data_IF_367504392124
#
_entry.id   IF_367504392124
#
_cell.length_a   1.000
_cell.length_b   1.000
_cell.length_c   1.000
_cell.angle_alpha   90.00
_cell.angle_beta   90.00
_cell.angle_gamma   90.00
#
_symmetry.space_group_name_H-M   'P 1'
#
loop_
_entity.id
_entity.type
_entity.pdbx_description
1 polymer ?
#
# COMPACT_ATOMS: atom_id res chain seq x y z
N UNK A 1 20.02 4.03 -36.18
CA UNK A 1 20.12 2.73 -35.46
C UNK A 1 18.48 2.50 -35.13
N UNK A 2 18.32 0.76 -35.45
CA UNK A 2 17.08 0.77 -34.71
C UNK A 2 16.67 0.74 -33.38
N UNK A 3 15.48 1.18 -32.57
CA UNK A 3 15.20 1.21 -31.47
C UNK A 3 15.71 -0.46 -31.36
N UNK A 4 15.31 -1.69 -31.91
CA UNK A 4 15.63 -2.86 -31.49
C UNK A 4 16.92 -2.97 -31.05
N UNK A 5 17.97 -2.43 -32.02
CA UNK A 5 19.64 -2.51 -31.94
C UNK A 5 20.32 -1.98 -30.58
N UNK A 6 19.42 -0.52 -30.39
CA UNK A 6 20.22 0.07 -28.73
C UNK A 6 19.46 -0.72 -27.76
N UNK A 7 18.18 -1.41 -27.80
CA UNK A 7 17.50 -2.19 -26.78
C UNK A 7 18.68 -3.72 -26.68
N UNK A 8 19.18 -4.38 -27.90
CA UNK A 8 19.93 -5.47 -28.01
C UNK A 8 20.99 -5.41 -27.37
N UNK A 9 21.95 -3.74 -27.50
CA UNK A 9 23.09 -3.46 -27.36
C UNK A 9 23.10 -2.91 -25.90
N UNK A 10 22.09 -2.56 -25.10
CA UNK A 10 22.02 -2.26 -23.65
C UNK A 10 22.69 -3.33 -22.99
N UNK A 11 23.69 -3.48 -22.22
CA UNK A 11 23.94 -4.38 -21.01
C UNK A 11 23.91 -3.74 -19.62
N UNK A 12 22.66 -4.04 -19.35
CA UNK A 12 22.49 -3.32 -18.07
C UNK A 12 22.64 -4.38 -16.77
N UNK A 13 23.93 -4.39 -16.66
CA UNK A 13 24.83 -4.47 -14.77
C UNK A 13 23.89 -4.24 -14.51
N UNK A 14 24.51 -5.33 -13.45
CA UNK A 14 23.70 -5.49 -12.05
C UNK A 14 23.95 -4.09 -11.30
N UNK A 15 23.11 -3.57 -10.81
CA UNK A 15 22.81 -2.30 -10.41
C UNK A 15 22.18 -2.19 -8.60
N UNK A 16 22.37 -2.50 -7.92
CA UNK A 16 22.05 -2.57 -6.72
C UNK A 16 21.82 -0.91 -5.66
N UNK A 17 20.79 -1.51 -5.19
CA UNK A 17 20.24 -0.03 -4.33
C UNK A 17 20.98 -0.57 -2.87
N UNK A 18 21.44 0.49 -2.29
CA UNK A 18 22.03 0.73 -0.89
C UNK A 18 20.80 0.18 0.20
N UNK A 19 20.67 -0.67 0.84
CA UNK A 19 19.64 -1.21 2.20
C UNK A 19 20.56 -0.78 3.58
N UNK A 20 21.26 0.56 3.49
CA UNK A 20 22.10 1.00 4.76
C UNK A 20 21.10 1.39 5.19
N UNK A 21 20.55 2.46 5.08
CA UNK A 21 19.47 3.37 5.96
C UNK A 21 18.43 2.82 6.35
N UNK A 22 17.87 1.42 5.74
CA UNK A 22 16.75 0.91 5.75
C UNK A 22 17.21 0.00 7.31
N UNK A 23 18.88 -0.23 6.68
CA UNK A 23 18.99 -1.68 8.13
C UNK A 23 19.43 -0.35 9.26
N UNK A 24 19.59 0.63 9.48
CA UNK A 24 19.88 1.22 10.29
C UNK A 24 19.19 1.67 11.01
N UNK A 25 17.62 1.93 10.61
CA UNK A 25 16.31 2.36 11.11
C UNK A 25 15.97 1.37 11.52
N UNK A 26 15.99 -0.52 11.53
CA UNK A 26 15.20 -1.09 11.86
C UNK A 26 16.48 -1.66 13.35
N UNK A 27 17.57 -1.41 13.11
CA UNK A 27 18.91 -1.01 14.07
C UNK A 27 19.01 -0.73 15.31
N UNK A 28 18.12 0.48 15.05
CA UNK A 28 17.53 1.64 16.11
C UNK A 28 16.18 1.11 16.83
N UNK A 29 15.20 0.27 16.17
CA UNK A 29 14.61 -0.31 17.20
C UNK A 29 14.85 -1.98 17.46
N UNK A 30 15.88 -2.69 17.46
CA UNK A 30 16.00 -3.75 17.71
C UNK A 30 15.35 -5.08 16.73
N UNK A 31 15.21 -4.30 15.38
CA UNK A 31 14.59 -4.99 14.84
C UNK A 31 12.68 -5.90 15.24
N UNK A 32 12.40 -4.79 16.06
CA UNK A 32 11.48 -5.20 17.16
C UNK A 32 11.05 -4.29 17.30
N UNK A 33 9.20 -4.32 16.76
CA UNK A 33 8.26 -3.20 16.85
C UNK A 33 7.05 -3.73 17.43
N UNK A 34 6.75 -2.66 18.55
CA UNK A 34 5.01 -2.43 19.10
C UNK A 34 4.26 -1.93 18.23
N UNK A 35 2.93 -1.51 18.94
CA UNK A 35 2.07 -0.57 17.68
C UNK A 35 2.43 1.04 17.96
N UNK A 36 1.67 2.11 17.16
CA UNK A 36 1.74 3.22 17.65
C UNK A 36 0.65 3.50 17.92
N UNK A 37 0.65 4.11 19.32
CA UNK A 37 -0.85 4.40 20.05
C UNK A 37 -0.98 5.47 20.52
N UNK A 38 -1.41 6.58 20.34
CA UNK A 38 -1.56 7.89 21.38
C UNK A 38 -0.22 8.71 21.37
N UNK A 39 0.04 8.85 19.67
CA UNK A 39 1.55 9.65 19.84
C UNK A 39 2.70 8.72 19.88
N UNK A 40 3.12 7.79 20.31
CA UNK A 40 3.96 6.36 20.56
C UNK A 40 4.20 5.39 20.55
N UNK A 41 5.21 4.74 20.00
CA UNK A 41 5.40 3.52 19.91
C UNK A 41 5.15 2.44 21.29
N UNK A 42 4.58 1.60 21.19
CA UNK A 42 4.43 1.03 22.65
C UNK A 42 5.69 -0.35 22.44
N UNK A 43 5.63 -0.99 23.74
CA UNK A 43 7.23 -1.62 23.80
C UNK A 43 6.33 -3.30 23.10
N UNK A 44 7.68 -3.60 22.15
CA UNK A 44 7.40 -4.71 21.42
C UNK A 44 6.41 -6.08 22.37
N UNK A 45 6.00 -7.02 21.81
CA UNK A 45 5.20 -8.28 22.82
C UNK A 45 5.82 -8.93 21.34
N UNK A 46 5.38 -10.26 22.13
CA UNK A 46 5.03 -11.23 21.22
C UNK A 46 3.93 -11.25 19.80
N UNK A 47 4.51 -11.51 18.58
CA UNK A 47 3.52 -11.78 17.94
C UNK A 47 4.44 -12.42 16.58
N UNK A 48 4.18 -11.63 15.45
CA UNK A 48 4.97 -11.99 14.13
C UNK A 48 6.12 -11.60 13.72
N UNK A 49 6.74 -12.70 12.15
CA UNK A 49 7.90 -11.92 11.74
C UNK A 49 7.38 -11.18 10.63
N UNK A 50 8.34 -10.23 9.76
CA UNK A 50 8.23 -9.55 8.73
C UNK A 50 9.22 -10.49 7.83
N UNK A 51 9.03 -10.71 6.76
CA UNK A 51 10.15 -11.62 6.26
C UNK A 51 10.23 -11.03 4.72
N UNK A 52 11.41 -10.71 4.11
CA UNK A 52 11.63 -10.53 2.99
C UNK A 52 11.67 -11.66 2.05
N UNK A 53 10.40 -11.80 1.31
CA UNK A 53 9.76 -12.34 0.11
C UNK A 53 10.60 -12.63 -0.74
N UNK A 54 11.87 -12.31 -1.62
CA UNK A 54 13.10 -12.31 -2.04
C UNK A 54 14.46 -13.48 -1.36
N UNK A 55 14.38 -13.25 -0.22
CA UNK A 55 15.24 -14.32 -0.23
C UNK A 55 15.12 -15.21 1.26
N UNK A 56 13.77 -14.96 2.05
CA UNK A 56 13.42 -15.92 3.22
C UNK A 56 13.87 -14.80 4.54
N UNK A 57 14.40 -14.43 4.52
CA UNK A 57 15.38 -13.67 5.73
C UNK A 57 13.98 -12.74 6.83
N UNK A 58 14.50 -13.19 8.05
CA UNK A 58 13.73 -12.15 8.66
C UNK A 58 14.03 -10.92 8.95
N UNK A 59 13.43 -10.05 8.33
CA UNK A 59 13.85 -8.31 8.49
C UNK A 59 13.53 -7.66 10.31
N UNK A 60 12.26 -8.06 10.47
CA UNK A 60 11.64 -7.55 11.82
C UNK A 60 10.64 -8.53 12.58
N UNK A 61 10.49 -8.30 13.84
CA UNK A 61 9.61 -8.59 15.05
C UNK A 61 8.67 -7.51 15.20
N UNK A 62 7.12 -8.36 14.53
CA UNK A 62 6.10 -7.33 15.44
C UNK A 62 5.34 -7.66 15.66
N UNK A 63 4.17 -7.08 16.69
CA UNK A 63 3.33 -7.69 18.08
C UNK A 63 2.14 -7.60 16.96
N UNK A 64 1.42 -9.04 17.84
CA UNK A 64 0.27 -8.94 17.54
C UNK A 64 -0.64 -7.98 18.40
N UNK A 65 -2.01 -7.40 18.06
CA UNK A 65 -2.11 -7.00 18.75
C UNK A 65 -3.57 -7.56 19.12
N UNK A 66 -4.00 -7.38 20.58
CA UNK A 66 -4.97 -7.88 21.77
C UNK A 66 -5.93 -6.85 21.44
N UNK A 67 -6.71 -7.43 21.83
CA UNK A 67 -8.35 -6.85 22.10
C UNK A 67 -8.36 -5.87 23.05
N UNK A 68 -6.93 -5.44 23.97
CA UNK A 68 -6.78 -4.45 24.42
C UNK A 68 -6.51 -3.17 23.96
N UNK A 69 -5.61 -3.88 23.35
CA UNK A 69 -4.59 -2.58 22.37
C UNK A 69 -5.27 -2.08 21.14
N UNK A 70 -6.29 -2.70 20.80
CA UNK A 70 -7.46 -2.26 20.05
C UNK A 70 -8.24 -1.54 20.74
N UNK A 71 -8.68 -1.43 21.62
CA UNK A 71 -9.73 -0.47 22.39
C UNK A 71 -8.80 0.73 23.40
N UNK A 72 -7.77 0.58 23.47
CA UNK A 72 -6.67 1.42 23.72
C UNK A 72 -6.63 2.40 22.18
N UNK A 73 -6.16 1.83 21.42
CA UNK A 73 -6.06 2.60 19.84
C UNK A 73 -7.50 3.37 19.92
N UNK A 74 -8.34 2.82 19.77
CA UNK A 74 -9.69 2.97 19.39
C UNK A 74 -9.73 4.37 20.44
N UNK A 75 -9.53 3.89 21.80
CA UNK A 75 -9.59 5.75 22.99
C UNK A 75 -8.97 6.48 22.55
N UNK A 76 -7.77 6.24 22.31
CA UNK A 76 -6.90 7.23 21.74
C UNK A 76 -7.68 8.23 20.56
N UNK A 77 -7.92 7.62 19.67
CA UNK A 77 -8.51 7.92 18.11
C UNK A 77 -10.18 8.96 18.87
N UNK A 78 -10.27 8.49 19.71
CA UNK A 78 -12.09 9.18 20.10
C UNK A 78 -11.34 10.14 21.44
N UNK A 79 -10.33 10.50 21.73
CA UNK A 79 -10.03 11.39 22.63
C UNK A 79 -9.52 12.59 21.84
N UNK A 80 -8.65 12.16 20.71
CA UNK A 80 -7.94 12.99 20.10
C UNK A 80 -8.98 14.07 19.09
N UNK A 81 -10.58 12.61 18.60
CA UNK A 81 -10.96 13.40 17.90
C UNK A 81 -11.89 14.34 18.41
N UNK A 82 -11.98 15.07 19.55
CA UNK A 82 -13.01 15.97 20.58
C UNK A 82 -12.08 17.20 20.46
N UNK A 83 -10.99 17.48 19.78
CA UNK A 83 -9.88 18.33 18.80
C UNK A 83 -9.57 18.66 18.09
N UNK A 84 -9.41 17.19 17.98
CA UNK A 84 -9.13 17.58 16.19
C UNK A 84 -10.11 17.51 14.85
N UNK A 85 -11.40 17.60 15.33
CA UNK A 85 -12.49 17.79 14.62
C UNK A 85 -12.46 19.29 14.61
N UNK A 86 -12.17 20.08 14.92
CA UNK A 86 -13.10 21.57 15.40
C UNK A 86 -11.56 22.22 14.86
N UNK A 87 -10.75 21.83 14.50
CA UNK A 87 -9.31 22.36 14.29
C UNK A 87 -9.39 23.23 13.16
N UNK A 88 -9.30 24.36 12.94
CA UNK A 88 -9.00 25.17 11.93
C UNK A 88 -8.38 24.28 10.64
N UNK A 89 -9.21 24.31 9.29
CA UNK A 89 -9.22 23.63 7.86
C UNK A 89 -7.34 23.78 7.75
N UNK A 90 -6.92 25.50 8.14
CA UNK A 90 -5.79 25.48 7.49
C UNK A 90 -4.39 25.48 8.36
N UNK A 91 -4.77 25.18 9.33
CA UNK A 91 -3.90 24.13 10.62
C UNK A 91 -4.18 22.70 10.11
N UNK A 92 -5.02 21.85 9.98
CA UNK A 92 -5.04 20.68 9.62
C UNK A 92 -4.39 20.16 8.15
N UNK A 93 -4.33 21.56 7.14
CA UNK A 93 -3.51 21.64 6.17
C UNK A 93 -1.65 21.86 6.12
N UNK A 94 -2.04 22.38 7.21
CA UNK A 94 -0.24 22.50 7.60
C UNK A 94 0.63 20.95 8.44
N UNK A 95 0.06 20.36 8.78
CA UNK A 95 0.41 19.21 9.11
C UNK A 95 0.18 18.27 8.40
N UNK A 96 -0.70 17.93 6.88
CA UNK A 96 -0.61 17.18 6.17
C UNK A 96 0.36 17.71 4.69
N UNK A 97 0.88 18.77 5.10
CA UNK A 97 1.77 19.20 4.07
C UNK A 97 3.42 18.93 4.48
N UNK A 98 3.50 18.94 6.74
CA UNK A 98 4.68 18.57 6.81
C UNK A 98 4.74 17.06 6.25
N UNK A 99 3.50 16.25 6.86
CA UNK A 99 4.22 14.77 6.35
C UNK A 99 4.23 14.65 4.92
N UNK A 100 3.71 15.37 3.91
CA UNK A 100 4.03 15.29 2.83
C UNK A 100 5.96 16.05 2.48
N UNK A 101 6.50 16.75 3.11
CA UNK A 101 7.49 16.77 2.91
C UNK A 101 8.40 15.94 3.82
N UNK A 102 8.18 15.59 4.72
CA UNK A 102 8.94 14.37 5.59
C UNK A 102 9.13 13.40 4.72
N UNK A 103 7.88 12.67 3.76
CA UNK A 103 8.24 11.69 3.20
C UNK A 103 8.81 12.26 1.70
N UNK A 104 8.80 13.33 1.95
CA UNK A 104 9.92 13.30 0.51
C UNK A 104 11.46 13.44 0.62
N UNK A 105 11.58 13.77 2.43
CA UNK A 105 12.33 14.11 2.94
C UNK A 105 13.72 12.36 2.78
N UNK A 106 12.47 11.76 3.49
CA UNK A 106 12.89 10.45 3.77
C UNK A 106 12.47 9.57 2.74
N UNK A 107 12.05 9.90 1.02
CA UNK A 107 11.80 8.84 0.35
C UNK A 107 12.60 7.31 -0.45
N UNK A 108 14.12 8.19 -0.27
CA UNK A 108 14.84 6.46 -0.44
C UNK A 108 14.57 5.58 0.98
N UNK A 109 14.50 5.93 2.35
CA UNK A 109 14.35 5.25 2.91
C UNK A 109 12.98 4.58 2.86
N UNK A 110 11.77 5.18 2.57
CA UNK A 110 10.86 4.75 2.67
C UNK A 110 10.93 3.69 1.21
N UNK A 111 11.78 3.81 0.07
CA UNK A 111 11.41 2.82 -1.34
C UNK A 111 11.95 2.09 -0.68
N UNK A 112 13.19 1.77 -0.29
CA UNK A 112 13.92 0.61 0.27
C UNK A 112 13.57 -0.27 1.24
N UNK A 113 12.90 0.60 2.29
CA UNK A 113 11.97 -0.44 2.98
C UNK A 113 10.53 -1.15 2.59
N UNK A 114 10.19 -0.44 1.98
CA UNK A 114 8.79 -0.76 0.65
C UNK A 114 9.49 -2.17 0.20
N UNK A 115 10.35 -1.87 -0.99
CA UNK A 115 11.05 -3.41 -1.39
C UNK A 115 10.93 -4.41 -0.90
N UNK A 116 11.94 -3.97 0.56
CA UNK A 116 12.27 -5.08 1.16
C UNK A 116 11.15 -5.94 2.13
N UNK A 117 10.11 -4.84 2.51
CA UNK A 117 9.27 -5.34 2.95
C UNK A 117 8.37 -6.21 2.18
N UNK A 118 8.16 -6.21 0.94
CA UNK A 118 7.10 -6.57 0.09
C UNK A 118 7.68 -7.11 -1.63
N UNK A 119 8.67 -7.05 -1.47
CA UNK A 119 9.19 -8.02 -2.90
C UNK A 119 8.80 -7.44 -4.24
N UNK A 120 8.49 -5.85 -4.49
CA UNK A 120 8.26 -5.29 -5.53
C UNK A 120 9.83 -4.52 -5.85
N UNK A 121 10.14 -4.55 -7.47
CA UNK A 121 11.18 -3.60 -7.76
C UNK A 121 11.66 -2.44 -7.12
N UNK A 122 12.64 -2.02 -6.71
CA UNK A 122 12.43 -0.51 -6.16
C UNK A 122 12.76 0.03 -7.08
N UNK A 123 12.88 0.75 -8.25
CA UNK A 123 12.39 1.33 -9.47
C UNK A 123 11.18 1.82 -9.14
N UNK A 124 9.86 0.59 -8.72
CA UNK A 124 8.38 1.08 -8.84
C UNK A 124 8.13 1.27 -7.28
N UNK A 125 8.96 1.02 -6.50
CA UNK A 125 8.53 1.89 -4.97
C UNK A 125 9.32 3.43 -5.39
N UNK A 126 10.25 3.25 -6.02
CA UNK A 126 10.95 4.78 -5.86
C UNK A 126 10.14 5.79 -6.36
N UNK A 127 9.95 5.49 -8.12
CA UNK A 127 9.20 6.12 -8.80
C UNK A 127 7.88 6.54 -9.04
N UNK A 128 7.20 5.27 -8.22
CA UNK A 128 5.50 5.45 -8.60
C UNK A 128 5.08 5.42 -6.95
N UNK A 129 5.44 4.37 -6.09
CA UNK A 129 4.88 4.21 -4.96
C UNK A 129 5.18 5.59 -3.67
N UNK A 130 6.21 5.66 -3.36
CA UNK A 130 6.52 6.88 -2.61
C UNK A 130 6.10 8.05 -3.07
N UNK A 131 6.50 8.36 -4.50
CA UNK A 131 5.82 9.95 -4.85
C UNK A 131 4.27 9.72 -4.84
N UNK A 132 3.94 9.15 -5.48
CA UNK A 132 2.11 9.00 -5.23
C UNK A 132 1.53 9.28 -4.24
N UNK A 133 2.42 8.19 -2.66
CA UNK A 133 1.88 8.78 -1.65
C UNK A 133 2.10 9.85 -0.63
N UNK A 134 2.97 10.88 -1.17
CA UNK A 134 3.69 11.94 -1.37
C UNK A 134 2.63 13.16 -1.94
N UNK A 135 2.20 13.41 -3.04
CA UNK A 135 1.17 13.70 -3.78
C UNK A 135 -0.13 13.16 -3.24
N UNK A 136 -0.68 12.98 -2.72
CA UNK A 136 -2.04 12.16 -1.75
C UNK A 136 -2.09 13.28 -0.62
N UNK A 137 -1.03 13.34 0.10
CA UNK A 137 -0.60 13.87 1.24
C UNK A 137 -1.11 15.43 0.49
N UNK A 138 -0.15 15.83 -0.41
CA UNK A 138 -0.16 17.39 -1.20
C UNK A 138 -1.57 17.99 -1.56
N UNK A 139 -1.69 16.50 -2.14
CA UNK A 139 -3.40 16.96 -2.62
C UNK A 139 -4.77 17.25 -1.35
N UNK A 140 -4.93 16.33 -0.45
CA UNK A 140 -5.68 16.79 0.58
C UNK A 140 -5.11 17.54 1.38
N UNK A 141 -4.06 17.72 1.16
CA UNK A 141 -3.37 19.02 2.26
C UNK A 141 -4.19 20.77 1.75
N UNK A 142 -4.10 20.73 0.37
CA UNK A 142 -5.11 21.55 -0.03
C UNK A 142 -6.53 21.51 -0.16
N UNK A 143 -6.83 20.49 -0.71
CA UNK A 143 -8.23 20.08 -0.12
C UNK A 143 -8.76 20.68 0.88
N UNK A 144 -8.23 20.31 2.37
CA UNK A 144 -8.45 20.82 3.29
C UNK A 144 -8.47 22.21 3.74
N UNK A 145 -7.87 23.09 3.10
CA UNK A 145 -7.99 24.71 3.19
C UNK A 145 -9.59 24.99 2.43
N UNK A 146 -9.87 24.25 1.34
CA UNK A 146 -10.90 25.24 0.35
C UNK A 146 -12.09 23.18 1.01
N UNK A 147 -12.06 22.85 2.01
CA UNK A 147 -13.52 22.14 2.31
C UNK A 147 -14.26 22.88 2.81
N UNK A 148 -14.44 23.43 3.71
CA UNK A 148 -15.26 24.46 4.72
C UNK A 148 -16.00 25.09 3.19
N UNK A 149 -15.44 26.02 2.12
CA UNK A 149 -16.16 26.90 1.26
C UNK A 149 -16.83 25.96 0.37
N UNK A 150 -15.99 24.59 -0.03
CA UNK A 150 -16.77 24.08 -1.31
C UNK A 150 -17.84 22.68 -0.54
N UNK A 151 -17.90 22.42 0.60
CA UNK A 151 -18.51 21.41 1.20
C UNK A 151 -19.48 21.79 2.44
N UNK A 152 -20.54 22.57 1.95
CA UNK A 152 -21.56 23.01 2.94
C UNK A 152 -21.95 21.79 3.83
N UNK A 153 -22.42 21.93 4.84
CA UNK A 153 -22.94 20.58 6.10
C UNK A 153 -22.63 19.86 6.07
N UNK A 154 -21.39 19.14 5.86
CA UNK A 154 -20.21 18.18 6.07
C UNK A 154 -19.71 18.27 7.49
N UNK A 155 -20.05 17.38 8.90
CA UNK A 155 -19.11 17.17 9.57
C UNK A 155 -18.08 15.98 9.41
N UNK A 156 -16.75 15.76 10.35
CA UNK A 156 -16.57 14.45 9.99
C UNK A 156 -16.79 13.39 11.19
N UNK A 157 -16.97 12.35 10.84
CA UNK A 157 -17.78 11.03 10.75
C UNK A 157 -17.46 10.69 12.53
N UNK A 158 -15.94 10.96 12.77
CA UNK A 158 -15.48 9.76 13.94
C UNK A 158 -14.30 9.58 13.80
N UNK A 159 -14.09 8.62 14.75
CA UNK A 159 -13.12 7.71 14.50
C UNK A 159 -12.97 6.34 13.22
N UNK A 160 -12.27 6.51 12.40
CA UNK A 160 -11.76 5.70 10.82
C UNK A 160 -11.13 4.71 11.01
N UNK A 161 -11.95 3.38 11.27
CA UNK A 161 -11.10 1.97 11.05
C UNK A 161 -10.50 1.76 9.63
N UNK A 162 -9.24 1.66 9.88
CA UNK A 162 -8.54 1.49 8.37
C UNK A 162 -7.82 0.23 8.18
N UNK A 163 -8.25 -0.49 7.23
CA UNK A 163 -7.70 -2.14 6.95
C UNK A 163 -6.78 -2.01 4.97
N UNK A 164 -5.81 -2.27 5.19
CA UNK A 164 -4.92 -1.99 4.50
C UNK A 164 -4.03 -3.44 3.56
N UNK A 165 -4.03 -3.37 2.50
CA UNK A 165 -3.64 -4.66 1.82
C UNK A 165 -2.26 -4.68 2.03
N UNK A 166 -1.59 -5.81 1.32
CA UNK A 166 0.11 -6.03 1.13
C UNK A 166 0.80 -5.25 -0.08
N UNK A 167 -0.39 -4.83 -1.49
CA UNK A 167 0.57 -4.75 -2.68
C UNK A 167 0.70 -3.55 -2.55
N UNK A 168 0.43 -2.39 -1.87
CA UNK A 168 0.97 -1.08 -1.89
C UNK A 168 1.03 -0.56 -0.63
N UNK A 169 1.76 -1.18 0.21
CA UNK A 169 1.35 -0.64 1.74
C UNK A 169 1.42 0.44 2.08
N UNK A 170 2.55 1.67 1.77
CA UNK A 170 2.70 2.70 2.06
C UNK A 170 1.92 3.73 0.85
N UNK A 171 1.45 3.67 -0.25
CA UNK A 171 0.63 4.05 -0.93
C UNK A 171 -1.22 3.95 -0.31
N UNK A 172 -1.29 2.63 -0.20
CA UNK A 172 -2.66 2.52 0.19
C UNK A 172 -3.13 2.87 1.88
N UNK A 173 -1.97 3.32 2.28
CA UNK A 173 -1.98 4.09 3.53
C UNK A 173 -2.22 5.49 3.63
N UNK A 174 -1.21 6.06 2.56
CA UNK A 174 -1.81 7.41 2.23
C UNK A 174 -3.25 7.67 1.64
N UNK A 175 -3.74 6.93 0.88
CA UNK A 175 -5.20 7.12 0.07
C UNK A 175 -6.37 7.45 1.38
N UNK A 176 -6.04 6.39 2.46
CA UNK A 176 -7.09 6.16 3.39
C UNK A 176 -6.50 7.70 4.57
N UNK A 177 -5.18 7.52 4.83
CA UNK A 177 -4.93 8.75 5.77
C UNK A 177 -5.76 10.13 5.52
N UNK A 178 -4.40 10.12 4.24
CA UNK A 178 -4.45 11.69 4.10
C UNK A 178 -6.17 12.27 3.83
N UNK A 179 -7.52 11.96 2.99
CA UNK A 179 -8.25 12.19 2.92
C UNK A 179 -8.89 12.25 4.49
N UNK A 180 -9.04 11.13 5.58
CA UNK A 180 -9.52 10.91 6.45
C UNK A 180 -9.41 12.40 7.61
N UNK A 181 -7.88 12.56 7.56
CA UNK A 181 -7.07 13.64 8.64
C UNK A 181 -7.81 14.97 7.86
N UNK A 182 -8.03 15.47 6.12
CA UNK A 182 -8.18 16.36 6.27
C UNK A 182 -9.61 16.90 6.04
N UNK A 183 -10.56 15.66 6.25
CA UNK A 183 -12.13 15.85 6.72
C UNK A 183 -12.05 16.14 8.29
N UNK A 184 -11.19 16.05 8.89
CA UNK A 184 -11.37 16.12 10.57
C UNK A 184 -11.51 14.70 11.31
N UNK A 185 -11.17 13.80 10.83
CA UNK A 185 -11.72 12.50 11.62
C UNK A 185 -9.88 12.05 11.75
N UNK A 186 -10.30 10.97 13.05
CA UNK A 186 -8.88 10.36 13.33
C UNK A 186 -9.48 8.78 13.06
N UNK A 187 -7.82 8.18 13.17
CA UNK A 187 -7.74 6.98 12.56
C UNK A 187 -7.30 6.13 13.70
N UNK A 188 -7.58 4.85 13.23
CA UNK A 188 -7.01 3.46 13.99
C UNK A 188 -6.90 2.53 12.60
N UNK A 189 -5.46 2.68 11.77
CA UNK A 189 -4.79 1.96 11.09
C UNK A 189 -4.49 0.53 11.15
N UNK A 190 -4.78 -0.68 10.31
CA UNK A 190 -4.33 -2.03 10.45
C UNK A 190 -3.51 -2.20 9.20
N UNK A 191 -2.35 -2.34 8.76
CA UNK A 191 -1.29 -2.78 7.75
C UNK A 191 -1.26 -4.69 7.79
N UNK A 192 -1.27 -4.83 6.16
CA UNK A 192 -1.19 -6.12 6.24
C UNK A 192 0.06 -6.55 7.32
N UNK A 193 0.52 -7.79 7.62
CA UNK A 193 0.94 -8.71 8.05
C UNK A 193 2.04 -8.84 7.78
N UNK A 194 2.24 -9.50 6.43
CA UNK A 194 3.05 -9.24 5.18
C UNK A 194 4.18 -8.07 5.26
N UNK A 195 3.32 -6.56 5.38
CA UNK A 195 3.88 -5.64 4.67
C UNK A 195 3.48 -4.33 5.98
N UNK A 196 3.86 -4.19 7.01
CA UNK A 196 3.91 -3.48 8.47
C UNK A 196 4.98 -2.21 8.17
N UNK A 197 6.03 -2.84 7.96
CA UNK A 197 6.88 -1.82 8.18
C UNK A 197 7.11 -0.05 7.69
N UNK A 198 6.28 0.01 6.51
CA UNK A 198 6.25 1.36 6.05
C UNK A 198 5.56 1.96 6.71
N UNK A 199 4.45 1.28 7.34
CA UNK A 199 3.50 1.82 8.13
C UNK A 199 3.89 2.58 9.42
N UNK A 200 5.07 1.68 9.79
CA UNK A 200 5.77 2.06 11.27
C UNK A 200 6.60 3.18 11.34
N UNK A 201 7.40 3.30 10.41
CA UNK A 201 8.26 4.08 9.53
C UNK A 201 7.33 5.60 9.35
N UNK A 202 5.88 5.18 9.05
CA UNK A 202 4.91 6.72 8.63
C UNK A 202 4.60 6.93 10.30
N UNK A 203 4.27 6.40 11.21
CA UNK A 203 4.87 6.62 12.56
C UNK A 203 5.03 7.67 12.83
N UNK A 204 6.65 7.41 12.69
CA UNK A 204 7.49 8.51 13.23
C UNK A 204 7.55 9.59 12.20
N UNK A 205 7.37 9.93 11.24
CA UNK A 205 6.80 10.82 10.10
C UNK A 205 6.07 11.51 10.72
N UNK A 206 4.74 11.04 11.44
CA UNK A 206 3.66 11.71 12.01
C UNK A 206 3.86 12.52 13.31
N UNK A 207 4.56 11.84 13.98
CA UNK A 207 5.50 12.44 15.15
C UNK A 207 6.25 13.82 14.59
N UNK A 208 7.13 13.57 13.95
CA UNK A 208 7.91 14.69 13.70
C UNK A 208 7.16 15.89 12.77
N UNK A 209 6.21 15.56 11.80
CA UNK A 209 4.89 16.00 11.52
C UNK A 209 4.80 17.36 12.35
N UNK A 210 4.21 17.22 13.58
CA UNK A 210 3.10 17.90 15.02
C UNK A 210 1.64 16.99 14.75
N UNK A 211 1.56 15.75 13.82
CA UNK A 211 0.52 15.84 14.27
C UNK A 211 0.17 15.61 15.91
N UNK A 212 -1.01 15.65 16.46
CA UNK A 212 -1.70 15.70 17.78
C UNK A 212 -1.43 14.23 18.30
N UNK A 213 -1.26 14.21 19.36
CA UNK A 213 -1.62 12.27 20.01
C UNK A 213 -2.92 11.56 19.84
N UNK A 214 -2.90 10.46 19.34
CA UNK A 214 -4.14 10.08 19.28
C UNK A 214 -4.77 10.44 18.06
N UNK A 215 -4.36 11.03 17.00
CA UNK A 215 -5.03 11.40 15.58
C UNK A 215 -5.02 10.25 14.77
N UNK A 216 -3.41 9.63 14.71
CA UNK A 216 -3.33 8.41 14.13
C UNK A 216 -2.98 7.27 14.98
N UNK A 217 -3.36 5.91 14.72
CA UNK A 217 -3.30 5.10 15.66
C UNK A 217 -2.76 4.52 14.41
N UNK A 218 -1.67 2.85 14.54
CA UNK A 218 -1.39 1.71 13.91
C UNK A 218 -0.77 1.06 14.46
N UNK A 219 -2.05 -0.20 14.37
CA UNK A 219 -1.87 -1.42 14.80
C UNK A 219 -1.79 -2.62 14.40
N UNK A 220 -0.71 -3.49 14.62
CA UNK A 220 0.10 -4.48 13.41
C UNK A 220 -0.63 -5.66 14.24
N UNK A 221 -1.06 -6.48 13.22
CA UNK A 221 -1.75 -7.83 13.21
C UNK A 221 -2.38 -8.84 12.29
N UNK A 222 -3.10 -9.49 12.23
CA UNK A 222 -3.54 -10.52 11.06
C UNK A 222 -4.81 -10.44 11.08
N UNK A 223 -5.40 -11.26 10.07
CA UNK A 223 -7.29 -10.79 9.90
C UNK A 223 -8.06 -10.52 10.82
N UNK A 224 -7.64 -11.79 12.36
CA UNK A 224 -8.26 -11.40 13.59
C UNK A 224 -8.16 -9.68 14.45
N UNK A 225 -7.37 -8.90 14.37
CA UNK A 225 -7.16 -7.71 14.60
C UNK A 225 -8.12 -6.63 13.43
N UNK A 226 -8.16 -7.00 12.30
CA UNK A 226 -8.69 -6.51 11.16
C UNK A 226 -10.63 -6.64 11.70
N UNK A 227 -10.83 -7.90 12.30
CA UNK A 227 -11.86 -8.14 12.62
C UNK A 227 -12.65 -7.14 14.32
N UNK A 228 -11.23 -7.45 14.65
CA UNK A 228 -11.31 -6.69 16.47
C UNK A 228 -11.99 -4.96 15.79
N UNK A 229 -11.51 -4.28 15.24
CA UNK A 229 -11.22 -3.60 14.35
C UNK A 229 -13.04 -2.96 13.77
N UNK A 230 -13.17 -4.30 12.93
CA UNK A 230 -15.03 -3.85 12.31
C UNK A 230 -15.69 -3.99 13.20
N UNK A 231 -15.42 -4.53 14.31
CA UNK A 231 -16.65 -4.93 15.33
C UNK A 231 -16.86 -4.20 16.32
N UNK A 232 -15.43 -3.32 16.51
CA UNK A 232 -15.66 -2.59 17.32
C UNK A 232 -16.63 -1.21 17.70
N UNK A 233 -17.62 -1.10 18.35
CA UNK A 233 -18.75 -0.06 18.32
C UNK A 233 -18.22 1.75 18.17
N UNK A 234 -17.15 2.42 18.82
CA UNK A 234 -16.40 3.36 18.76
C UNK A 234 -15.97 3.69 17.20
N UNK A 235 -15.99 2.86 16.27
CA UNK A 235 -15.10 3.10 14.99
C UNK A 235 -16.81 3.29 14.55
N UNK A 236 -16.33 4.44 13.37
CA UNK A 236 -17.89 5.05 13.17
C UNK A 236 -17.42 4.86 10.99
N UNK A 237 -16.43 4.77 11.08
CA UNK A 237 -16.85 3.94 9.29
C UNK A 237 -15.57 3.38 9.37
N UNK A 238 -15.62 2.01 8.31
CA UNK A 238 -14.12 1.07 8.18
C UNK A 238 -14.15 1.25 6.95
N UNK A 239 -12.97 1.45 6.45
CA UNK A 239 -12.33 1.21 5.15
C UNK A 239 -11.25 0.57 4.35
N UNK A 240 -11.79 -0.44 3.78
CA UNK A 240 -11.33 -1.57 3.72
C UNK A 240 -10.33 -1.59 2.15
N UNK A 241 -9.32 -1.99 1.47
CA UNK A 241 -8.99 -2.64 0.83
C UNK A 241 -8.39 -3.66 1.12
N UNK A 242 -8.84 -4.64 0.26
CA UNK A 242 -8.01 -6.07 0.14
C UNK A 242 -8.75 -7.24 -0.98
N UNK A 243 -8.86 -8.41 -0.31
CA UNK A 243 -9.88 -9.99 -1.16
C UNK A 243 -11.50 -9.33 -1.43
N UNK A 244 -12.14 -9.55 -2.37
CA UNK A 244 -13.53 -9.96 -2.16
C UNK A 244 -14.27 -10.47 -1.26
N UNK A 245 -13.05 -11.60 -1.22
CA UNK A 245 -13.88 -12.94 -0.12
C UNK A 245 -14.19 -11.65 1.65
N UNK A 246 -13.16 -11.05 1.86
CA UNK A 246 -12.99 -10.45 2.87
C UNK A 246 -13.62 -9.24 3.51
N UNK A 247 -14.20 -8.85 2.27
CA UNK A 247 -15.03 -7.81 1.66
C UNK A 247 -16.58 -7.80 2.24
N UNK A 248 -16.59 -8.97 1.54
CA UNK A 248 -18.26 -9.93 1.62
C UNK A 248 -18.87 -10.20 3.28
N UNK A 249 -17.27 -10.35 4.24
CA UNK A 249 -17.34 -10.94 5.15
C UNK A 249 -17.52 -9.41 6.43
N UNK A 250 -16.84 -8.37 5.66
CA UNK A 250 -16.71 -7.06 6.82
C UNK A 250 -18.16 -6.20 6.30
N UNK A 251 -18.88 -6.35 5.28
CA UNK A 251 -20.26 -5.86 4.72
C UNK A 251 -21.43 -6.28 5.27
N UNK A 252 -21.07 -7.84 5.71
CA UNK A 252 -22.26 -8.39 6.55
C UNK A 252 -22.25 -8.15 8.19
N UNK A 253 -20.71 -8.05 8.97
CA UNK A 253 -20.47 -7.62 9.84
C UNK A 253 -20.68 -6.08 10.61
N UNK A 254 -20.90 -5.28 9.67
CA UNK A 254 -21.31 -4.28 9.14
C UNK A 254 -22.58 -3.48 9.13
N UNK A 255 -23.55 -4.76 8.44
CA UNK A 255 -24.64 -4.33 8.36
C UNK A 255 -25.80 -4.01 9.32
N UNK A 256 -26.70 -3.14 9.26
CA UNK A 256 -27.38 -2.75 10.49
C UNK A 256 -26.29 -1.87 11.61
N UNK A 257 -25.16 -1.70 11.55
CA UNK A 257 -24.24 -1.49 12.89
C UNK A 257 -24.69 0.61 12.50
N UNK A 258 -25.07 1.34 11.54
CA UNK A 258 -24.77 2.62 11.52
C UNK A 258 -22.98 3.10 10.92
N UNK A 259 -22.42 2.37 10.73
CA UNK A 259 -20.82 2.68 10.48
C UNK A 259 -21.09 2.93 8.99
N UNK A 260 -20.22 3.79 8.36
CA UNK A 260 -20.09 4.00 6.84
C UNK A 260 -19.09 2.58 6.51
N UNK A 261 -19.10 2.57 5.15
CA UNK A 261 -18.13 1.72 4.66
C UNK A 261 -17.66 1.79 3.16
N UNK A 262 -16.12 2.08 3.37
CA UNK A 262 -15.82 1.83 1.88
C UNK A 262 -14.74 0.47 2.12
N UNK A 263 -15.41 -0.26 0.29
CA UNK A 263 -14.96 -1.35 0.11
C UNK A 263 -13.77 -1.14 -1.04
N UNK A 264 -12.82 -1.11 -1.11
CA UNK A 264 -11.79 -1.28 -2.64
C UNK A 264 -10.93 -2.80 -2.45
N UNK A 265 -11.51 -3.45 -3.64
CA UNK A 265 -11.71 -4.95 -3.49
C UNK A 265 -10.91 -5.30 -5.30
N UNK A 266 -10.28 -6.81 -5.23
CA UNK A 266 -10.16 -7.05 -6.03
C UNK A 266 -10.87 -7.19 -7.78
N UNK A 267 -10.00 -7.30 -8.76
CA UNK A 267 -10.67 -7.17 -9.83
C UNK A 267 -9.87 -8.45 -11.14
N UNK A 268 -10.77 -8.08 -12.31
CA UNK A 268 -10.17 -8.81 -13.63
C UNK A 268 -10.43 -8.07 -14.52
N UNK A 269 -9.45 -7.11 -14.96
CA UNK A 269 -9.63 -5.59 -15.65
C UNK A 269 -9.09 -6.18 -17.44
N UNK A 270 -9.91 -5.73 -18.10
CA UNK A 270 -9.64 -6.08 -19.74
C UNK A 270 -8.74 -4.74 -19.80
N UNK A 271 -8.02 -5.84 -21.05
CA UNK A 271 -6.88 -4.78 -21.53
C UNK A 271 -7.39 -5.03 -22.89
N UNK A 272 -7.50 -3.93 -23.84
CA UNK A 272 -8.60 -3.73 -25.16
C UNK A 272 -7.52 -3.32 -26.06
N UNK A 273 -6.98 -4.48 -27.27
CA UNK A 273 -6.05 -3.95 -28.09
C UNK A 273 -7.52 -3.84 -29.63
N UNK A 274 -7.61 -2.89 -30.24
CA UNK A 274 -8.28 -2.91 -31.83
C UNK A 274 -7.19 -3.09 -33.35
N UNK A 275 -8.30 -3.13 -34.08
CA UNK A 275 -6.95 -3.60 -35.13
C UNK A 275 -6.09 -2.38 -35.56
N UNK A 276 -6.54 -1.15 -34.97
CA UNK A 276 -5.93 0.23 -35.80
C UNK A 276 -4.99 0.55 -34.28
N UNK A 277 -4.72 -0.43 -33.68
CA UNK A 277 -3.43 0.10 -32.16
C UNK A 277 -2.20 -0.04 -32.64
N UNK A 278 -1.22 1.05 -32.21
CA UNK A 278 0.32 0.84 -32.45
C UNK A 278 0.73 -0.77 -31.75
N UNK A 279 1.27 -1.14 -32.31
CA UNK A 279 0.90 -2.59 -31.53
C UNK A 279 2.83 -2.66 -30.78
N UNK A 280 3.79 -1.85 -30.91
CA UNK A 280 4.61 -1.82 -29.82
C UNK A 280 4.05 -1.27 -28.49
N UNK A 281 3.35 -0.04 -28.95
CA UNK A 281 3.08 0.59 -27.78
C UNK A 281 2.21 0.00 -27.02
N UNK A 282 1.20 -1.03 -27.81
CA UNK A 282 0.19 -2.00 -27.12
C UNK A 282 0.74 -2.74 -26.50
N UNK A 283 1.75 -3.51 -26.77
CA UNK A 283 2.67 -4.26 -25.61
C UNK A 283 3.46 -4.08 -24.65
N UNK A 284 3.95 -3.42 -25.05
CA UNK A 284 4.98 -2.33 -23.97
C UNK A 284 3.67 -2.29 -22.76
N UNK A 285 2.65 -1.62 -23.20
CA UNK A 285 1.09 -0.89 -22.21
C UNK A 285 0.54 -2.15 -20.96
N UNK A 286 0.56 -3.70 -22.19
CA UNK A 286 0.72 -4.71 -22.07
C UNK A 286 1.46 -5.05 -20.55
N UNK A 287 2.53 -5.05 -21.03
CA UNK A 287 3.44 -5.65 -19.90
C UNK A 287 3.47 -4.59 -18.32
N UNK A 288 3.35 -3.20 -18.89
CA UNK A 288 2.82 -2.41 -17.57
C UNK A 288 1.49 -2.60 -16.93
N UNK A 289 0.41 -2.94 -17.84
CA UNK A 289 -0.99 -3.50 -17.14
C UNK A 289 -0.58 -4.44 -16.31
N UNK A 290 0.34 -5.47 -16.26
CA UNK A 290 -0.12 -7.23 -15.60
C UNK A 290 1.38 -7.03 -15.10
N UNK A 291 2.66 -7.03 -15.65
CA UNK A 291 3.89 -6.96 -14.68
C UNK A 291 4.34 -6.34 -13.84
N UNK A 292 3.50 -5.04 -13.68
CA UNK A 292 3.85 -4.03 -12.61
C UNK A 292 3.67 -4.66 -11.28
N UNK A 293 4.28 -4.76 -10.32
CA UNK A 293 4.62 -5.18 -8.91
C UNK A 293 4.00 -7.03 -9.20
N UNK A 294 4.36 -7.53 -9.82
CA UNK A 294 4.56 -8.85 -10.27
C UNK A 294 2.98 -9.50 -10.45
N UNK A 295 2.64 -8.49 -11.17
CA UNK A 295 0.76 -8.70 -11.22
C UNK A 295 -0.03 -8.39 -10.16
N UNK A 296 0.33 -8.35 -8.74
CA UNK A 296 0.06 -7.93 -7.76
C UNK A 296 -1.00 -6.73 -7.33
N UNK A 297 -1.97 -6.24 -8.77
CA UNK A 297 -2.64 -4.64 -8.68
C UNK A 297 -3.84 -5.32 -8.41
N UNK A 298 -4.59 -4.98 -8.36
CA UNK A 298 -6.49 -4.72 -8.47
C UNK A 298 -6.71 -4.01 -9.35
N UNK A 299 -6.53 -3.43 -10.44
CA UNK A 299 -6.47 -2.81 -11.64
C UNK A 299 -5.84 -3.63 -12.95
N UNK A 300 -5.01 -4.86 -11.92
CA UNK A 300 -4.49 -5.12 -13.77
C UNK A 300 -5.31 -5.41 -14.50
N UNK A 301 -4.60 -5.08 -15.97
CA UNK A 301 -5.23 -5.90 -17.46
C UNK A 301 -4.93 -7.34 -17.45
N UNK A 302 -6.17 -8.02 -16.93
CA UNK A 302 -5.58 -9.59 -16.24
C UNK A 302 -6.38 -10.49 -17.46
N UNK A 303 -7.38 -9.56 -18.57
CA UNK A 303 -7.81 -10.08 -19.51
C UNK A 303 -7.50 -9.35 -20.56
N UNK A 304 -7.03 -9.83 -21.62
CA UNK A 304 -6.19 -9.70 -22.51
C UNK A 304 -7.63 -10.24 -23.30
N UNK A 305 -8.02 -8.73 -24.29
CA UNK A 305 -9.12 -8.93 -25.50
C UNK A 305 -8.20 -8.38 -26.47
N UNK A 306 -8.08 -8.87 -27.99
CA UNK A 306 -7.40 -8.63 -29.19
C UNK A 306 -8.46 -8.19 -29.97
N UNK A 307 -8.24 -7.83 -31.01
CA UNK A 307 -8.83 -7.37 -32.37
C UNK A 307 -8.43 -9.14 -33.48
N UNK A 308 -9.29 -9.94 -33.98
CA UNK A 308 -8.74 -11.44 -34.97
C UNK A 308 -7.92 -10.59 -35.64
N UNK A 309 -7.75 -9.72 -36.26
CA UNK A 309 -7.09 -9.12 -37.56
C UNK A 309 -5.49 -9.08 -36.83
N UNK A 310 -5.09 -8.84 -35.83
CA UNK A 310 -3.80 -8.90 -35.18
C UNK A 310 -3.13 -9.84 -34.25
N UNK A 311 -3.98 -10.86 -33.65
CA UNK A 311 -3.87 -11.44 -32.99
C UNK A 311 -2.22 -12.34 -32.96
N UNK A 312 -2.21 -12.90 -34.33
CA UNK A 312 -0.92 -13.54 -34.03
C UNK A 312 0.62 -12.97 -33.63
N UNK A 313 0.33 -11.83 -35.00
CA UNK A 313 0.85 -10.24 -34.76
C UNK A 313 1.83 -10.03 -33.32
N UNK A 314 0.37 -10.09 -32.41
CA UNK A 314 0.47 -9.72 -31.37
C UNK A 314 1.11 -10.28 -30.08
N UNK A 315 0.88 -11.66 -30.16
CA UNK A 315 1.52 -13.22 -29.89
C UNK A 315 2.57 -12.48 -29.89
N UNK A 316 3.19 -12.99 -31.10
CA UNK A 316 4.28 -13.01 -31.24
C UNK A 316 5.19 -11.84 -30.70
N UNK A 317 4.73 -10.65 -30.71
CA UNK A 317 5.61 -9.97 -30.20
C UNK A 317 5.71 -9.84 -28.48
N UNK A 318 4.53 -10.04 -27.78
CA UNK A 318 4.53 -10.25 -26.45
C UNK A 318 5.23 -11.86 -25.84
N UNK A 319 5.31 -12.13 -26.85
CA UNK A 319 5.86 -13.88 -26.01
C UNK A 319 7.85 -13.09 -26.37
N UNK A 320 8.00 -12.44 -27.51
CA UNK A 320 9.37 -11.45 -27.22
C UNK A 320 9.74 -10.52 -26.23
N UNK A 321 8.77 -9.93 -26.03
CA UNK A 321 8.94 -8.94 -24.98
C UNK A 321 8.86 -10.02 -23.50
N UNK A 322 7.90 -10.80 -23.37
CA UNK A 322 8.18 -11.88 -22.16
C UNK A 322 10.15 -12.28 -21.70
N UNK A 323 10.43 -12.88 -22.71
CA UNK A 323 11.49 -13.70 -22.69
C UNK A 323 12.66 -12.79 -22.40
N UNK A 324 12.28 -11.60 -22.36
CA UNK A 324 13.40 -10.15 -22.23
C UNK A 324 13.03 -10.09 -20.30
N UNK A 325 11.82 -10.30 -19.97
CA UNK A 325 11.47 -9.90 -18.58
C UNK A 325 12.71 -10.38 -17.76
N UNK A 326 13.64 -9.43 -16.46
CA UNK A 326 14.55 -9.98 -15.52
C UNK A 326 14.11 -10.35 -14.06
N UNK A 327 13.79 -11.11 -13.89
CA UNK A 327 13.29 -11.48 -12.76
C UNK A 327 14.70 -11.26 -11.53
N UNK A 328 14.49 -10.95 -10.11
CA UNK A 328 15.66 -11.03 -9.58
C UNK A 328 15.95 -10.48 -7.96
N UNK A 329 16.39 -9.89 -7.97
CA UNK A 329 16.64 -9.20 -6.50
C UNK A 329 15.79 -7.82 -6.56
N UNK A 330 15.03 -7.71 -5.70
CA UNK A 330 14.11 -6.48 -5.79
C UNK A 330 14.64 -4.97 -5.54
N UNK A 331 15.87 -4.91 -5.00
CA UNK A 331 17.13 -4.15 -4.63
C UNK A 331 17.42 -3.58 -6.17
N UNK A 332 18.17 -4.79 -7.21
CA UNK A 332 18.49 -4.66 -7.96
C UNK A 332 17.80 -3.44 -9.00
N UNK A 333 18.48 -2.02 -9.68
CA UNK A 333 17.32 -1.81 -10.58
C UNK A 333 17.42 -1.85 -11.94
N UNK A 334 18.08 -2.88 -12.28
CA UNK A 334 17.91 -3.64 -13.23
C UNK A 334 16.90 -4.73 -13.25
N UNK A 335 16.51 -5.26 -12.13
CA UNK A 335 15.62 -5.78 -12.09
C UNK A 335 14.10 -5.59 -12.87
N UNK A 336 13.45 -6.06 -13.29
CA UNK A 336 11.58 -5.64 -14.30
C UNK A 336 10.96 -6.05 -12.96
N UNK A 337 10.57 -7.64 -12.50
CA UNK A 337 9.99 -8.38 -11.47
C UNK A 337 11.06 -8.45 -10.67
N UNK A 338 10.06 -8.25 -9.09
CA UNK A 338 11.15 -8.81 -7.67
C UNK A 338 10.31 -10.55 -7.61
N UNK A 339 9.80 -10.52 -6.02
CA UNK A 339 9.58 -11.57 -5.64
C UNK A 339 7.67 -11.50 -5.49
N UNK A 340 6.95 -12.37 -5.52
CA UNK A 340 5.63 -12.75 -4.64
C UNK A 340 5.51 -12.07 -3.20
N UNK A 341 5.07 -12.02 -2.99
CA UNK A 341 5.01 -11.06 -0.91
C UNK A 341 5.08 -12.24 -0.16
N UNK A 342 4.36 -13.24 -0.40
CA UNK A 342 4.47 -14.61 0.56
C UNK A 342 4.53 -15.57 -0.11
N UNK A 343 4.95 -16.38 0.60
CA UNK A 343 4.48 -18.58 0.26
C UNK A 343 3.34 -18.93 -0.08
N UNK A 344 2.23 -18.22 0.68
CA UNK A 344 0.84 -18.84 0.51
C UNK A 344 0.19 -18.16 -0.77
N UNK A 345 0.46 -16.83 -1.17
CA UNK A 345 0.49 -16.32 -2.27
C UNK A 345 1.35 -17.11 -3.79
N UNK A 346 2.45 -16.98 -3.58
CA UNK A 346 2.98 -18.28 -4.58
C UNK A 346 2.24 -19.63 -4.86
N UNK A 347 1.74 -20.29 -3.93
CA UNK A 347 1.37 -21.66 -3.84
C UNK A 347 -0.38 -21.00 -4.82
N UNK A 348 -1.22 -20.36 -4.34
CA UNK A 348 -1.98 -20.21 -4.65
C UNK A 348 -1.86 -19.90 -6.81
N UNK A 349 -0.92 -19.24 -6.41
CA UNK A 349 -1.00 -18.63 -7.91
C UNK A 349 -0.68 -19.83 -8.78
N UNK A 350 0.69 -20.61 -7.83
CA UNK A 350 0.98 -22.32 -8.88
C UNK A 350 -0.44 -23.53 -9.11
N UNK A 351 -1.21 -23.32 -7.43
CA UNK A 351 -2.08 -23.86 -7.90
C UNK A 351 -3.36 -23.30 -9.01
N UNK A 352 -4.01 -21.99 -8.97
CA UNK A 352 -4.51 -21.55 -10.06
C UNK A 352 -3.97 -21.86 -11.44
N UNK A 353 -2.59 -21.60 -11.82
CA UNK A 353 -1.87 -21.79 -13.26
C UNK A 353 -1.60 -22.97 -13.80
N UNK A 354 -1.97 -24.36 -12.15
CA UNK A 354 -2.07 -25.68 -12.96
C UNK A 354 -3.44 -26.16 -12.98
N UNK A 355 -4.49 -25.33 -12.42
CA UNK A 355 -5.94 -26.21 -12.57
C UNK A 355 -6.08 -25.72 -14.35
N UNK A 356 -5.65 -24.78 -14.52
CA UNK A 356 -6.27 -23.86 -15.73
C UNK A 356 -5.69 -24.98 -16.88
N UNK A 357 -6.52 -25.89 -17.45
CA UNK A 357 -6.02 -26.26 -19.47
C UNK A 357 -6.49 -24.82 -19.75
N UNK A 358 -5.55 -24.78 -20.69
CA UNK A 358 -5.78 -23.90 -21.97
C UNK A 358 -6.33 -24.23 -22.11
N UNK A 359 -7.42 -23.43 -22.96
CA UNK A 359 -8.44 -23.40 -24.11
C UNK A 359 -7.44 -23.33 -25.35
#
# INVERSE_FOLDING_TARGET
MSVKKILDSMDYGVAPESAGEAKKWLLKHNSSFGHFIGGALTSPKHGFKSVNPSNGETIASLSQATNKDVNKAVKAAKNAFKSWSVVNPHERAKVLYSIARLLQKNSRLFSVLESIDNGKPIRESRDIDIPLAQRHFYYHAGLAQIYMSKIQNMEPIGVCGQIIPWNFPLLMLAWKIAPALAAGNTVVLKPAEYTSLTALLFAEICSEAGVPDGVINIITGDGSVGEMLVNHPDIAKIAFTGSTEVGRVIREKTAGSGKSLTLELGGKSPFIVFDDADLDSAVEGLVDAIWFNQGQVCCAGSRLLIHESIEDKFHKKIRNRMDKLRVGDPLDKSVDMGAIVDKSQLIRIKSLVSETEGQ
#
